data_IF_734399235275
#
_entry.id   IF_734399235275
#
_cell.length_a   1.000
_cell.length_b   1.000
_cell.length_c   1.000
_cell.angle_alpha   90.00
_cell.angle_beta   90.00
_cell.angle_gamma   90.00
#
_symmetry.space_group_name_H-M   'P 1'
#
loop_
_entity.id
_entity.type
_entity.pdbx_description
1 polymer ?
#
# COMPACT_ATOMS: atom_id res chain seq x y z
N UNK A 1 -4.98 28.71 3.36
CA UNK A 1 -4.82 28.74 2.18
C UNK A 1 -4.37 28.19 1.24
N UNK A 2 -4.91 27.66 0.25
CA UNK A 2 -4.95 26.91 -0.60
C UNK A 2 -3.34 26.33 -1.08
N UNK A 3 -2.35 25.58 -0.83
CA UNK A 3 -1.35 25.07 -1.40
C UNK A 3 -1.78 24.38 -2.37
N UNK A 4 -2.36 24.27 -3.40
CA UNK A 4 -1.95 23.87 -4.96
C UNK A 4 -1.72 24.98 -5.62
N UNK A 5 -0.64 24.83 -6.24
CA UNK A 5 0.43 25.35 -7.16
C UNK A 5 -0.15 24.43 -8.73
N UNK A 6 -1.41 25.77 -9.04
CA UNK A 6 -2.09 25.58 -10.01
C UNK A 6 -1.24 24.51 -11.50
N UNK A 7 0.32 24.60 -11.53
CA UNK A 7 0.63 24.19 -12.19
C UNK A 7 2.45 23.55 -11.48
N UNK A 8 2.43 22.31 -11.84
CA UNK A 8 4.16 21.80 -11.53
C UNK A 8 4.68 21.27 -13.04
N UNK A 9 5.93 21.68 -13.33
CA UNK A 9 6.80 21.24 -14.48
C UNK A 9 8.42 20.24 -13.32
N UNK A 10 8.05 19.17 -13.62
CA UNK A 10 9.51 18.76 -13.00
C UNK A 10 10.11 17.84 -14.41
N UNK A 11 11.47 18.16 -14.45
CA UNK A 11 12.65 17.97 -15.69
C UNK A 11 13.42 16.69 -14.68
N UNK A 12 13.63 15.56 -15.33
CA UNK A 12 14.99 14.80 -14.78
C UNK A 12 14.89 13.31 -15.66
N UNK A 13 14.93 12.46 -15.12
CA UNK A 13 15.29 10.97 -15.85
C UNK A 13 14.26 10.38 -15.13
N UNK A 14 13.24 10.05 -16.27
CA UNK A 14 11.88 9.38 -15.57
C UNK A 14 11.70 7.48 -16.00
N UNK A 15 11.20 6.90 -14.81
CA UNK A 15 10.92 5.45 -15.49
C UNK A 15 9.57 5.13 -14.86
N UNK A 16 8.81 4.65 -15.74
CA UNK A 16 7.36 3.60 -15.57
C UNK A 16 7.52 2.43 -16.43
N UNK A 17 5.80 1.56 -16.37
CA UNK A 17 5.51 1.03 -16.59
C UNK A 17 3.95 1.34 -17.45
N UNK A 18 3.54 1.65 -18.86
CA UNK A 18 3.13 2.15 -19.19
C UNK A 18 1.40 1.82 -19.09
N UNK A 19 1.50 0.14 -19.14
CA UNK A 19 0.27 -0.43 -18.97
C UNK A 19 0.61 -1.62 -17.93
N UNK A 20 -0.81 -2.38 -17.57
CA UNK A 20 -0.89 -3.14 -17.03
C UNK A 20 -1.02 -4.92 -17.87
N UNK A 21 -0.09 -5.61 -17.44
CA UNK A 21 0.11 -6.56 -17.66
C UNK A 21 -0.85 -8.28 -17.33
N UNK A 22 -0.58 -9.07 -18.05
CA UNK A 22 -0.98 -10.51 -18.02
C UNK A 22 -0.03 -11.63 -17.28
N UNK A 23 1.26 -10.99 -18.00
CA UNK A 23 2.64 -12.28 -17.73
C UNK A 23 3.76 -11.20 -17.03
N UNK A 24 4.45 -11.53 -16.45
CA UNK A 24 5.48 -11.37 -16.25
C UNK A 24 6.87 -10.64 -17.18
N UNK A 25 6.56 -11.64 -18.13
CA UNK A 25 7.67 -11.82 -18.93
C UNK A 25 6.80 -10.18 -20.04
N UNK A 26 5.82 -10.05 -19.90
CA UNK A 26 5.21 -8.73 -20.84
C UNK A 26 6.02 -7.29 -20.39
N UNK A 27 6.50 -7.56 -18.92
CA UNK A 27 6.79 -6.48 -18.35
C UNK A 27 7.89 -5.31 -19.11
N UNK A 28 9.11 -5.93 -19.26
CA UNK A 28 10.13 -5.13 -20.37
C UNK A 28 9.51 -4.79 -21.25
N UNK A 29 8.43 -4.72 -22.13
CA UNK A 29 7.66 -4.44 -23.48
C UNK A 29 7.42 -3.17 -22.85
N UNK A 30 6.74 -2.77 -21.73
CA UNK A 30 6.20 -1.45 -20.92
C UNK A 30 6.55 -0.89 -20.07
N UNK A 31 7.98 -0.99 -20.26
CA UNK A 31 8.74 0.15 -19.95
C UNK A 31 8.98 1.61 -20.91
N UNK A 32 8.81 2.27 -20.23
CA UNK A 32 9.08 3.45 -20.51
C UNK A 32 10.10 4.57 -19.92
N UNK A 33 11.13 4.25 -20.59
CA UNK A 33 12.75 5.24 -19.82
C UNK A 33 12.92 6.20 -20.88
N UNK A 34 12.98 7.65 -20.11
CA UNK A 34 13.32 8.74 -20.62
C UNK A 34 14.58 9.45 -19.70
N UNK A 35 15.32 9.63 -20.30
CA UNK A 35 16.81 10.16 -19.95
C UNK A 35 16.82 11.51 -19.60
N UNK A 36 16.04 12.18 -20.66
CA UNK A 36 15.71 13.82 -20.19
C UNK A 36 14.22 14.16 -20.89
N UNK A 37 13.34 13.64 -19.54
CA UNK A 37 12.22 14.04 -19.56
C UNK A 37 11.03 15.34 -18.55
N UNK A 38 10.46 15.08 -19.22
CA UNK A 38 9.56 16.68 -18.62
C UNK A 38 7.59 15.82 -18.35
N UNK A 39 7.63 16.21 -16.97
CA UNK A 39 5.95 16.19 -16.41
C UNK A 39 5.48 17.28 -16.52
N UNK A 40 4.58 17.67 -16.92
CA UNK A 40 3.86 19.01 -16.67
C UNK A 40 2.25 17.93 -16.23
N UNK A 41 2.47 18.60 -14.79
CA UNK A 41 0.87 18.69 -13.98
C UNK A 41 0.13 19.67 -13.91
N UNK A 42 -1.38 20.10 -13.87
CA UNK A 42 -1.88 20.78 -13.87
C UNK A 42 -3.01 20.48 -12.87
N UNK A 43 -3.82 21.10 -11.81
CA UNK A 43 -4.36 20.42 -10.74
C UNK A 43 -4.40 19.62 -10.04
N UNK A 44 -3.25 19.27 -10.36
CA UNK A 44 -3.14 17.70 -9.71
C UNK A 44 -2.85 16.10 -10.77
N UNK A 45 -3.54 16.91 -11.76
CA UNK A 45 -2.97 15.73 -12.83
C UNK A 45 -2.04 16.20 -13.96
N UNK A 46 -1.46 14.92 -14.41
CA UNK A 46 -0.70 14.61 -15.49
C UNK A 46 -1.22 15.64 -16.91
N UNK A 47 -0.69 16.45 -17.39
CA UNK A 47 -1.46 17.16 -18.31
C UNK A 47 -0.64 16.99 -19.53
N UNK A 48 0.76 16.77 -19.79
CA UNK A 48 2.29 16.33 -20.28
C UNK A 48 3.05 15.40 -19.95
N UNK A 49 3.28 14.58 -21.06
CA UNK A 49 4.92 13.98 -20.17
C UNK A 49 5.37 13.66 -21.56
N UNK A 50 6.59 13.32 -21.64
CA UNK A 50 7.51 13.17 -22.93
C UNK A 50 8.63 13.13 -23.06
N UNK A 51 9.58 13.40 -23.79
CA UNK A 51 10.89 13.87 -23.72
C UNK A 51 10.97 15.70 -23.68
N UNK A 52 12.40 16.04 -22.92
CA UNK A 52 12.45 17.28 -22.80
C UNK A 52 12.58 18.44 -24.45
N UNK A 53 13.31 17.37 -25.09
CA UNK A 53 13.45 18.02 -27.20
C UNK A 53 12.06 18.61 -27.12
N UNK A 54 10.53 17.71 -26.92
CA UNK A 54 9.36 18.10 -27.65
C UNK A 54 8.74 19.06 -26.10
N UNK A 55 8.94 19.55 -25.07
CA UNK A 55 8.15 19.59 -24.35
C UNK A 55 8.11 21.26 -24.01
N UNK A 56 8.50 21.95 -25.35
CA UNK A 56 8.75 23.74 -25.10
C UNK A 56 7.32 24.32 -25.12
N UNK A 57 6.53 23.44 -26.54
CA UNK A 57 5.49 23.73 -26.90
C UNK A 57 3.77 23.88 -25.59
N UNK A 58 4.24 22.72 -24.96
CA UNK A 58 3.85 22.41 -23.66
C UNK A 58 4.36 23.32 -22.70
N UNK A 59 5.38 23.69 -22.59
CA UNK A 59 5.97 24.86 -21.31
C UNK A 59 4.90 25.93 -21.06
N UNK A 60 4.41 26.06 -19.73
CA UNK A 60 3.24 27.11 -19.40
C UNK A 60 4.79 28.24 -18.77
N UNK A 61 4.06 29.30 -19.52
CA UNK A 61 4.62 30.40 -19.36
C UNK A 61 5.16 30.86 -17.75
N UNK A 62 5.85 31.08 -17.50
CA UNK A 62 6.41 31.73 -16.37
C UNK A 62 6.25 30.71 -14.98
N UNK A 63 6.44 29.54 -15.34
CA UNK A 63 6.81 28.77 -14.16
C UNK A 63 7.89 27.85 -14.13
N UNK A 64 8.44 27.73 -13.09
CA UNK A 64 9.65 27.30 -12.63
C UNK A 64 9.49 25.92 -13.51
N UNK A 65 10.88 25.60 -13.37
CA UNK A 65 10.62 23.92 -13.80
C UNK A 65 11.64 23.71 -12.42
N UNK A 66 12.11 22.56 -11.91
CA UNK A 66 11.74 22.04 -10.85
C UNK A 66 13.05 20.65 -11.66
N UNK A 67 13.88 20.75 -11.74
CA UNK A 67 15.03 20.04 -12.25
C UNK A 67 16.23 19.26 -11.30
N UNK A 68 15.81 18.30 -11.99
CA UNK A 68 16.35 16.44 -10.96
C UNK A 68 17.52 15.94 -12.22
N UNK A 69 19.17 16.49 -12.15
CA UNK A 69 19.38 16.16 -13.42
C UNK A 69 20.18 14.66 -13.28
N UNK A 70 19.92 13.89 -11.99
CA UNK A 70 21.04 12.69 -11.59
C UNK A 70 19.93 11.80 -10.79
N UNK A 71 18.92 12.50 -10.25
CA UNK A 71 17.86 11.85 -9.71
C UNK A 71 16.94 11.00 -10.97
N UNK A 72 16.46 9.63 -10.36
CA UNK A 72 15.57 8.96 -11.13
C UNK A 72 14.09 8.99 -10.68
N UNK A 73 13.14 9.73 -11.59
CA UNK A 73 12.01 9.80 -10.99
C UNK A 73 10.96 8.57 -11.36
N UNK A 74 9.99 8.15 -10.74
CA UNK A 74 9.22 6.63 -10.49
C UNK A 74 7.72 7.36 -10.01
N UNK A 75 6.86 6.88 -10.55
CA UNK A 75 5.62 6.88 -9.72
C UNK A 75 5.60 6.68 -8.39
N UNK A 76 5.07 7.27 -7.30
CA UNK A 76 4.73 6.87 -6.37
C UNK A 76 4.28 5.75 -5.60
N UNK A 77 4.88 5.25 -4.50
CA UNK A 77 4.80 3.74 -4.07
C UNK A 77 3.64 3.51 -3.72
N UNK A 78 3.04 2.55 -4.16
CA UNK A 78 1.79 2.38 -3.23
C UNK A 78 1.53 1.00 -2.30
N UNK A 79 1.39 1.16 -1.08
CA UNK A 79 1.11 0.21 0.12
C UNK A 79 0.02 -0.07 -0.02
N UNK A 80 -0.04 -1.59 0.03
CA UNK A 80 -1.31 -1.98 -0.36
C UNK A 80 -2.05 -2.71 0.90
N UNK A 81 -0.89 -2.80 2.63
CA UNK A 81 -1.23 -3.01 3.60
C UNK A 81 -0.58 -2.80 4.56
N UNK A 82 -0.94 -1.96 5.56
CA UNK A 82 -0.07 -1.46 6.52
C UNK A 82 -1.31 -0.65 7.54
N UNK A 83 -0.56 -1.14 9.00
CA UNK A 83 -1.02 -0.58 10.42
C UNK A 83 -1.04 0.70 11.00
N UNK A 84 -1.24 1.55 11.11
CA UNK A 84 -1.11 3.12 11.02
C UNK A 84 -1.24 3.32 12.78
N UNK A 85 -1.49 2.53 13.74
CA UNK A 85 -1.70 2.11 14.99
C UNK A 85 -0.48 1.56 15.73
N UNK A 86 0.12 0.58 14.93
CA UNK A 86 1.27 -0.30 15.43
C UNK A 86 2.81 0.45 14.90
N UNK A 87 2.54 1.62 14.53
CA UNK A 87 4.04 2.66 14.15
C UNK A 87 4.70 2.72 15.29
N UNK A 88 4.52 2.79 16.86
CA UNK A 88 5.28 3.13 17.79
C UNK A 88 6.03 1.07 17.99
N UNK A 89 5.25 0.18 17.88
CA UNK A 89 5.73 -1.11 17.78
C UNK A 89 6.46 -1.66 17.35
N UNK A 90 6.85 -1.11 15.76
CA UNK A 90 8.07 -1.35 14.97
C UNK A 90 9.35 -2.09 15.35
N UNK A 91 9.91 -2.93 15.27
CA UNK A 91 10.60 -3.41 15.88
C UNK A 91 10.38 -4.01 17.31
N UNK A 92 9.55 -4.24 17.72
CA UNK A 92 9.74 -5.09 18.93
C UNK A 92 9.56 -6.41 18.73
N UNK A 93 10.03 -7.18 19.56
CA UNK A 93 10.57 -8.46 19.41
C UNK A 93 9.60 -9.25 18.81
N UNK A 94 9.76 -9.93 17.72
CA UNK A 94 8.94 -11.28 16.79
C UNK A 94 8.84 -12.12 17.43
N UNK A 95 7.73 -12.82 18.28
CA UNK A 95 6.77 -13.78 18.79
C UNK A 95 5.98 -14.79 17.56
N UNK A 96 5.23 -15.75 17.63
CA UNK A 96 4.08 -16.20 16.82
C UNK A 96 2.86 -14.82 16.75
N UNK A 97 2.53 -14.94 15.76
CA UNK A 97 1.47 -13.97 15.55
C UNK A 97 0.52 -13.51 16.51
N UNK A 98 -0.63 -15.03 16.96
CA UNK A 98 -1.19 -15.13 17.95
C UNK A 98 -0.53 -14.36 19.77
N UNK A 99 0.51 -14.98 19.87
CA UNK A 99 1.30 -14.23 21.11
C UNK A 99 1.78 -12.58 21.34
N UNK A 100 1.84 -11.77 19.69
CA UNK A 100 2.85 -10.88 19.52
C UNK A 100 1.47 -9.66 19.91
N UNK A 101 0.23 -10.41 18.95
CA UNK A 101 -0.74 -9.75 19.08
C UNK A 101 -1.04 -9.41 20.37
N UNK A 102 -1.15 -10.11 21.63
CA UNK A 102 -2.03 -9.71 23.33
C UNK A 102 -0.55 -9.17 23.71
N UNK A 103 0.59 -8.94 23.24
CA UNK A 103 2.08 -8.62 24.33
C UNK A 103 1.59 -7.34 23.76
N UNK A 104 2.05 -7.13 22.27
CA UNK A 104 1.96 -5.52 22.01
C UNK A 104 1.14 -4.73 21.05
N UNK A 105 0.14 -5.42 20.38
CA UNK A 105 -0.89 -5.02 19.49
C UNK A 105 -1.92 -3.99 19.79
N UNK A 106 -2.40 -5.26 20.80
CA UNK A 106 -3.54 -4.45 21.67
C UNK A 106 -3.43 -3.85 22.45
N UNK A 107 -2.15 -4.36 23.55
CA UNK A 107 -1.62 -2.40 24.50
C UNK A 107 -1.72 -0.96 23.70
N UNK A 108 -0.95 -1.46 22.65
CA UNK A 108 -0.64 0.20 21.59
C UNK A 108 -2.08 0.46 21.15
N UNK A 109 -2.98 -0.28 20.63
CA UNK A 109 -4.54 -0.01 19.82
C UNK A 109 -5.19 0.65 20.12
N UNK A 110 -4.94 0.24 21.72
CA UNK A 110 -6.20 0.70 22.74
C UNK A 110 -5.92 2.36 22.90
N UNK A 111 -4.86 2.72 23.02
CA UNK A 111 -4.58 4.08 23.07
C UNK A 111 -5.45 4.98 22.19
N UNK A 112 -5.52 4.67 20.93
CA UNK A 112 -6.14 5.48 20.26
C UNK A 112 -7.59 5.94 20.01
N UNK A 113 -7.71 5.52 21.15
CA UNK A 113 -9.57 6.10 21.84
C UNK A 113 -9.42 7.51 22.29
N UNK A 114 -7.69 7.58 22.75
CA UNK A 114 -7.62 9.36 23.01
C UNK A 114 -7.36 10.13 21.37
N UNK A 115 -8.60 10.68 21.06
CA UNK A 115 -8.34 11.37 19.99
C UNK A 115 -6.59 12.32 19.65
N UNK A 116 -6.09 12.96 20.53
CA UNK A 116 -5.18 14.18 20.66
C UNK A 116 -3.99 13.20 20.28
N UNK A 117 -3.76 11.94 21.00
CA UNK A 117 -2.52 11.01 20.66
C UNK A 117 -2.66 10.47 19.24
N UNK A 118 -4.18 9.82 19.01
CA UNK A 118 -4.22 9.07 17.43
C UNK A 118 -3.91 10.58 16.28
N UNK A 119 -4.14 11.93 16.59
CA UNK A 119 -3.42 12.88 16.10
C UNK A 119 -2.16 13.00 15.94
N UNK A 120 -1.61 12.83 16.78
CA UNK A 120 0.12 12.95 16.95
C UNK A 120 0.67 11.54 16.12
N UNK A 121 0.19 10.54 16.75
CA UNK A 121 0.61 9.64 15.58
C UNK A 121 0.51 9.49 14.55
N UNK A 122 -0.63 10.05 13.39
CA UNK A 122 -1.09 9.94 12.39
C UNK A 122 -0.76 10.74 11.71
N UNK A 123 0.05 12.09 12.26
CA UNK A 123 0.85 12.89 11.43
C UNK A 123 1.94 12.80 11.28
N UNK A 124 2.49 12.24 12.31
CA UNK A 124 4.22 11.12 11.93
C UNK A 124 3.94 10.19 11.25
N UNK A 125 3.20 9.51 11.07
CA UNK A 125 2.97 8.30 10.21
C UNK A 125 2.55 8.74 8.77
N UNK A 126 1.74 9.45 8.55
CA UNK A 126 1.88 10.34 7.26
C UNK A 126 3.28 11.01 6.96
N UNK A 127 3.41 11.64 7.67
CA UNK A 127 5.11 12.12 7.01
C UNK A 127 6.05 10.93 6.79
N UNK A 128 6.00 9.67 7.62
CA UNK A 128 7.00 8.48 7.02
C UNK A 128 6.73 7.99 6.41
N UNK A 129 5.27 7.99 5.86
CA UNK A 129 4.77 6.98 4.09
C UNK A 129 5.69 8.53 3.18
N UNK A 130 5.39 9.65 3.65
CA UNK A 130 5.85 10.83 2.28
C UNK A 130 7.70 10.48 2.11
N UNK A 131 8.31 10.64 3.49
CA UNK A 131 9.63 10.47 3.32
C UNK A 131 10.32 9.26 2.84
N UNK A 132 9.42 7.68 2.87
CA UNK A 132 9.60 6.56 2.14
C UNK A 132 9.31 6.41 0.88
N UNK A 133 8.70 7.76 0.18
CA UNK A 133 8.06 7.68 -1.29
C UNK A 133 6.82 6.98 -1.23
N UNK A 134 6.41 6.65 -0.19
CA UNK A 134 4.46 5.94 -0.65
C UNK A 134 3.40 7.42 -0.61
N UNK A 135 2.68 7.07 -1.52
CA UNK A 135 1.93 8.26 -2.10
C UNK A 135 0.61 7.97 -1.84
N UNK A 136 0.09 6.56 -1.73
CA UNK A 136 -1.19 6.02 -1.86
C UNK A 136 -1.07 4.65 -0.62
N UNK A 137 -1.59 4.39 -0.49
CA UNK A 137 -1.95 3.51 0.79
C UNK A 137 -3.07 2.86 1.30
N UNK A 138 -2.99 1.44 1.63
CA UNK A 138 -4.47 1.16 2.44
C UNK A 138 -4.35 0.66 3.86
N UNK A 139 -5.09 1.49 4.53
CA UNK A 139 -4.23 1.41 6.04
C UNK A 139 -5.75 0.70 7.16
N UNK A 140 -5.26 -0.08 8.02
CA UNK A 140 -6.12 -0.10 9.38
C UNK A 140 -5.78 0.88 9.84
N UNK A 141 -7.02 1.35 10.76
CA UNK A 141 -7.13 2.16 12.09
C UNK A 141 -7.14 1.32 12.94
N UNK A 142 -8.01 1.39 14.24
CA UNK A 142 -8.50 0.85 15.40
C UNK A 142 -9.48 0.72 15.52
N UNK A 143 -10.32 0.27 16.38
CA UNK A 143 -11.69 0.27 16.47
C UNK A 143 -12.37 1.05 17.02
N UNK A 144 -11.63 2.62 17.08
CA UNK A 144 -11.97 3.39 17.64
C UNK A 144 -12.57 4.68 16.32
N UNK A 145 -13.38 5.08 15.95
CA UNK A 145 -14.16 5.82 15.05
C UNK A 145 -12.98 7.43 15.11
N UNK A 146 -12.24 7.96 16.52
CA UNK A 146 -10.92 8.70 16.35
C UNK A 146 -10.01 8.64 15.68
N UNK A 147 -9.81 6.76 15.13
CA UNK A 147 -8.56 6.93 14.80
C UNK A 147 -8.42 7.22 13.09
N UNK A 148 -9.93 6.76 12.89
CA UNK A 148 -10.04 6.76 11.52
C UNK A 148 -9.97 8.40 11.08
N UNK A 149 -10.63 9.08 11.79
CA UNK A 149 -10.91 10.84 11.61
C UNK A 149 -9.29 11.48 11.61
N UNK A 150 -8.71 11.09 12.50
CA UNK A 150 -6.85 11.37 13.32
C UNK A 150 -6.83 11.42 11.36
N UNK A 151 -6.19 9.94 11.19
CA UNK A 151 -5.67 9.17 9.77
C UNK A 151 -5.77 10.10 8.52
N UNK A 152 -7.26 10.32 8.41
CA UNK A 152 -7.63 10.74 7.03
C UNK A 152 -7.82 12.82 7.19
N UNK A 153 -7.76 13.18 8.31
CA UNK A 153 -7.85 14.56 8.77
C UNK A 153 -5.98 15.13 8.19
N UNK A 154 -5.16 14.16 8.93
CA UNK A 154 -3.59 14.18 8.61
C UNK A 154 -3.61 13.76 7.25
N UNK A 155 -4.11 12.76 6.16
CA UNK A 155 -3.86 12.76 4.59
C UNK A 155 -4.27 14.20 4.14
N UNK A 156 -5.52 14.23 4.57
CA UNK A 156 -6.10 15.77 3.38
C UNK A 156 -5.36 16.97 3.45
N UNK A 157 -4.16 17.25 4.79
CA UNK A 157 -3.61 18.40 4.82
C UNK A 157 -2.48 18.33 3.45
N UNK A 158 -2.32 16.96 2.54
CA UNK A 158 -1.26 16.68 2.43
C UNK A 158 -1.47 16.13 0.75
N UNK A 159 -3.41 16.06 0.73
CA UNK A 159 -3.79 15.50 0.18
C UNK A 159 -3.31 14.50 -0.61
N UNK A 160 -3.21 13.30 0.28
CA UNK A 160 -2.55 12.01 0.39
C UNK A 160 -3.81 10.81 -0.09
N UNK A 161 -3.55 10.56 -1.19
CA UNK A 161 -4.51 8.99 -1.13
C UNK A 161 -4.29 8.06 -0.42
N UNK A 162 -5.58 8.53 0.66
CA UNK A 162 -5.42 6.91 1.74
C UNK A 162 -6.85 6.24 1.45
N UNK A 163 -6.60 4.59 1.67
CA UNK A 163 -8.03 3.68 1.60
C UNK A 163 -7.91 3.77 3.03
N UNK A 164 -8.83 3.76 3.83
CA UNK A 164 -8.74 3.63 5.31
C UNK A 164 -10.01 2.90 6.11
N UNK A 165 -10.35 2.38 7.06
CA UNK A 165 -11.76 2.02 7.59
C UNK A 165 -11.32 2.10 9.23
N UNK A 166 -12.45 1.85 9.83
CA UNK A 166 -12.54 1.34 11.50
C UNK A 166 -12.38 -0.01 11.18
N UNK A 167 -11.27 -0.32 12.06
CA UNK A 167 -11.19 -1.92 12.66
C UNK A 167 -12.54 -2.67 13.46
N UNK A 168 -13.02 -4.01 12.69
CA UNK A 168 -14.07 -4.35 13.35
C UNK A 168 -13.49 -5.86 14.18
N UNK A 169 -13.86 -5.66 15.14
CA UNK A 169 -13.71 -6.89 16.28
C UNK A 169 -14.83 -6.85 17.45
N UNK A 170 -15.29 -8.16 17.54
CA UNK A 170 -16.51 -8.11 18.98
C UNK A 170 -16.19 -9.62 19.34
N UNK A 171 -14.81 -10.13 19.51
CA UNK A 171 -15.07 -11.14 20.34
C UNK A 171 -13.49 -11.43 20.27
N UNK A 172 -12.90 -12.34 21.34
CA UNK A 172 -11.57 -13.18 21.13
C UNK A 172 -9.97 -12.03 21.43
N UNK A 173 -10.94 -10.42 21.53
CA UNK A 173 -9.67 -9.00 21.20
C UNK A 173 -10.13 -8.73 23.26
N UNK A 174 -9.40 -8.05 23.70
CA UNK A 174 -9.68 -6.97 24.83
C UNK A 174 -11.07 -6.07 24.50
N UNK A 175 -11.83 -6.25 25.55
CA UNK A 175 -12.75 -5.75 26.10
C UNK A 175 -13.08 -3.64 25.30
N UNK A 176 -11.76 -3.07 25.39
CA UNK A 176 -12.52 -2.11 24.80
C UNK A 176 -11.58 -1.62 23.30
N UNK A 177 -11.60 -2.75 22.66
CA UNK A 177 -11.29 -3.06 21.43
C UNK A 177 -12.28 -4.15 20.93
N UNK A 178 -13.39 -4.15 21.32
CA UNK A 178 -14.88 -4.41 21.09
C UNK A 178 -15.74 -3.67 20.63
N UNK A 179 -16.36 -3.99 19.57
CA UNK A 179 -17.54 -3.55 19.01
C UNK A 179 -18.31 -4.35 19.51
N UNK A 180 -20.02 -3.79 19.42
CA UNK A 180 -20.96 -4.58 19.24
C UNK A 180 -21.48 -4.61 17.70
N UNK A 181 -22.19 -6.25 17.23
CA UNK A 181 -22.64 -5.93 15.59
C UNK A 181 -23.59 -4.40 15.25
N UNK A 182 -24.00 -3.96 16.26
CA UNK A 182 -24.81 -2.88 15.56
C UNK A 182 -23.72 -1.59 15.67
N UNK A 183 -22.96 -1.28 16.68
CA UNK A 183 -21.87 -0.07 16.93
C UNK A 183 -20.94 -0.48 15.44
N UNK A 184 -20.58 -1.68 15.27
CA UNK A 184 -19.67 -2.30 14.37
C UNK A 184 -20.32 -1.46 13.11
N UNK A 185 -21.49 -1.92 12.76
CA UNK A 185 -23.02 -1.09 11.78
C UNK A 185 -22.34 0.22 11.46
N UNK A 186 -23.76 0.91 12.83
CA UNK A 186 -23.54 2.44 12.94
C UNK A 186 -22.21 3.55 12.42
N UNK A 187 -21.25 2.55 13.19
CA UNK A 187 -20.35 3.89 13.07
C UNK A 187 -19.23 3.87 12.18
N UNK A 188 -19.43 2.35 10.96
CA UNK A 188 -18.69 2.23 10.46
C UNK A 188 -19.72 2.84 8.59
N UNK A 189 -20.85 2.57 8.95
CA UNK A 189 -21.58 3.92 7.90
C UNK A 189 -21.32 5.56 7.70
N UNK A 190 -21.20 5.95 9.67
CA UNK A 190 -21.20 7.15 9.42
C UNK A 190 -20.21 7.57 9.03
N UNK A 191 -18.56 6.78 9.18
CA UNK A 191 -17.55 6.72 8.83
C UNK A 191 -17.20 6.79 6.71
N UNK A 192 -18.01 6.26 6.68
CA UNK A 192 -18.16 5.98 5.52
C UNK A 192 -19.10 7.16 4.53
N UNK A 193 -19.71 8.01 5.05
CA UNK A 193 -20.46 8.60 4.52
C UNK A 193 -20.35 10.09 4.89
N UNK A 194 -19.32 9.92 6.04
CA UNK A 194 -18.21 11.24 6.36
C UNK A 194 -17.19 10.95 5.66
N UNK A 195 -16.22 10.31 4.64
CA UNK A 195 -15.30 10.17 4.71
C UNK A 195 -14.79 9.59 2.40
N UNK A 196 -15.87 8.66 2.68
CA UNK A 196 -15.36 7.86 1.49
C UNK A 196 -15.92 8.68 -0.03
N UNK A 197 -15.04 9.25 -0.77
CA UNK A 197 -15.43 10.01 -2.05
C UNK A 197 -14.88 11.79 -1.70
N UNK A 198 -14.77 11.99 -0.26
CA UNK A 198 -14.22 13.11 0.08
C UNK A 198 -12.63 13.64 -0.85
N UNK A 199 -12.17 14.34 -1.26
CA UNK A 199 -11.21 14.65 -1.73
C UNK A 199 -10.19 13.40 -2.22
N UNK A 200 -9.55 13.13 -1.54
CA UNK A 200 -8.87 11.70 -1.67
C UNK A 200 -9.12 10.68 -0.99
N UNK A 201 -10.25 10.80 -0.28
CA UNK A 201 -10.38 9.88 0.63
C UNK A 201 -11.15 8.74 -0.05
N UNK A 202 -10.69 7.64 0.66
CA UNK A 202 -11.53 6.15 0.23
C UNK A 202 -11.89 5.42 1.56
N UNK A 203 -12.80 5.17 1.17
CA UNK A 203 -13.25 3.92 3.18
C UNK A 203 -12.70 2.53 2.28
N UNK A 204 -12.57 1.96 3.51
CA UNK A 204 -12.19 0.37 3.34
C UNK A 204 -13.62 -0.24 5.03
N UNK A 205 -13.97 -0.87 4.71
CA UNK A 205 -14.63 -2.29 5.68
C UNK A 205 -13.94 -2.76 5.89
N UNK A 206 -13.35 -2.98 7.19
CA UNK A 206 -12.54 -3.92 8.05
C UNK A 206 -12.29 -4.58 9.00
N UNK A 207 -12.95 -5.79 9.14
CA UNK A 207 -13.32 -6.58 9.73
C UNK A 207 -11.45 -7.02 10.15
N UNK A 208 -11.15 -6.98 11.26
CA UNK A 208 -9.58 -7.64 11.50
C UNK A 208 -9.33 -8.85 11.19
N UNK A 209 -9.71 -9.93 11.29
CA UNK A 209 -9.85 -10.92 10.97
C UNK A 209 -10.45 -12.04 11.12
N UNK A 210 -11.22 -13.36 10.14
CA UNK A 210 -12.32 -13.80 10.92
C UNK A 210 -12.46 -14.53 12.67
N UNK A 211 -11.47 -14.70 13.12
CA UNK A 211 -11.24 -15.19 14.58
C UNK A 211 -11.55 -14.07 15.83
N UNK A 212 -11.93 -12.87 15.18
CA UNK A 212 -12.03 -11.83 16.18
C UNK A 212 -13.13 -11.25 15.66
N UNK A 213 -14.26 -11.81 14.53
CA UNK A 213 -15.86 -11.34 14.69
C UNK A 213 -16.12 -12.57 14.78
N UNK A 214 -17.96 -12.18 15.17
CA UNK A 214 -19.00 -13.22 15.47
C UNK A 214 -19.34 -13.34 14.13
N UNK A 215 -20.46 -14.38 13.56
CA UNK A 215 -21.02 -14.74 12.32
C UNK A 215 -22.36 -13.53 12.29
N UNK A 216 -22.73 -12.70 13.53
CA UNK A 216 -23.71 -11.52 13.44
C UNK A 216 -22.78 -10.57 12.92
N UNK A 217 -22.12 -10.30 13.45
CA UNK A 217 -21.12 -9.17 13.47
C UNK A 217 -20.32 -8.92 11.37
N UNK A 218 -20.03 -10.67 10.89
CA UNK A 218 -20.03 -10.25 9.47
C UNK A 218 -20.97 -10.48 8.92
N UNK A 219 -22.11 -10.61 9.48
CA UNK A 219 -23.64 -10.59 8.14
C UNK A 219 -23.62 -8.87 8.38
N UNK A 220 -23.95 -8.25 9.25
CA UNK A 220 -23.64 -6.42 9.29
C UNK A 220 -22.70 -5.99 8.60
N UNK A 221 -21.52 -6.51 8.53
CA UNK A 221 -20.39 -6.14 7.63
C UNK A 221 -20.64 -6.52 6.10
N UNK A 222 -21.17 -7.56 5.67
CA UNK A 222 -21.87 -8.02 4.66
C UNK A 222 -23.26 -7.23 4.22
N UNK A 223 -23.90 -6.95 5.13
CA UNK A 223 -24.80 -5.82 4.34
C UNK A 223 -24.14 -4.52 4.34
N UNK A 224 -23.38 -4.22 5.13
CA UNK A 224 -22.52 -2.73 4.56
C UNK A 224 -21.95 -2.29 3.46
N UNK A 225 -21.58 -4.23 3.08
CA UNK A 225 -20.53 -3.74 1.41
C UNK A 225 -22.02 -3.69 0.63
N UNK A 226 -23.09 -4.26 0.40
CA UNK A 226 -24.18 -4.44 -0.92
C UNK A 226 -24.91 -2.92 -0.65
N UNK A 227 -25.06 -2.16 0.77
CA UNK A 227 -25.23 -0.63 1.05
C UNK A 227 -24.15 0.17 -0.04
N UNK A 228 -22.79 -0.22 0.25
CA UNK A 228 -21.97 0.51 -0.22
C UNK A 228 -21.03 0.04 -1.67
N UNK A 229 -21.53 -0.08 -2.34
CA UNK A 229 -20.55 -1.44 -3.30
C UNK A 229 -19.81 -0.85 -3.79
N UNK A 230 -18.83 0.35 -3.89
CA UNK A 230 -17.47 1.32 -3.76
C UNK A 230 -16.85 1.49 -2.98
N UNK A 231 -16.92 0.66 -1.77
CA UNK A 231 -16.33 0.46 -0.80
C UNK A 231 -15.32 -0.19 -1.03
N UNK A 232 -13.98 -0.09 -0.11
CA UNK A 232 -13.06 -0.69 -0.29
C UNK A 232 -13.48 -2.36 1.30
N UNK A 233 -12.77 -3.51 0.85
CA UNK A 233 -12.79 -4.32 2.03
C UNK A 233 -11.06 -4.74 2.46
N UNK A 234 -11.11 -4.99 3.61
CA UNK A 234 -9.49 -4.77 3.96
C UNK A 234 -10.21 -5.82 5.32
N UNK A 235 -8.93 -7.11 5.07
CA UNK A 235 -8.74 -7.87 6.24
C UNK A 235 -7.42 -8.73 6.15
N UNK A 236 -7.50 -9.55 6.97
CA UNK A 236 -6.31 -10.51 7.02
C UNK A 236 -7.07 -12.00 6.12
N UNK A 237 -5.60 -12.77 5.91
CA UNK A 237 -6.39 -14.04 5.24
C UNK A 237 -5.24 -15.22 5.45
N UNK A 238 -5.00 -16.06 5.89
CA UNK A 238 -4.29 -17.47 5.69
C UNK A 238 -2.53 -16.67 5.84
N UNK A 239 -2.60 -16.39 6.79
CA UNK A 239 -1.14 -15.76 7.18
C UNK A 239 -0.18 -17.21 8.02
N UNK A 240 -1.10 -17.41 8.67
CA UNK A 240 -0.60 -18.37 9.98
C UNK A 240 -1.36 -19.51 9.84
N UNK A 241 -0.66 -20.99 10.04
CA UNK A 241 -1.48 -22.35 9.88
C UNK A 241 -2.21 -22.14 11.81
N UNK A 242 -1.48 -21.95 12.59
CA UNK A 242 -2.56 -22.15 13.98
C UNK A 242 -3.64 -21.08 13.35
N UNK A 243 -3.87 -20.40 13.24
CA UNK A 243 -4.66 -19.44 12.59
C UNK A 243 -5.94 -19.48 11.58
N UNK A 244 -5.37 -20.20 10.75
CA UNK A 244 -5.93 -21.09 9.89
C UNK A 244 -7.09 -22.53 10.71
N UNK A 245 -6.04 -23.03 11.12
CA UNK A 245 -6.73 -24.39 12.02
C UNK A 245 -8.05 -23.51 13.10
N UNK A 246 -7.53 -22.51 13.83
CA UNK A 246 -8.71 -21.29 14.60
C UNK A 246 -9.73 -21.29 14.26
N UNK A 247 -9.94 -20.65 12.93
CA UNK A 247 -10.69 -19.87 12.09
C UNK A 247 -11.69 -21.48 11.79
N UNK A 248 -10.96 -22.45 10.96
CA UNK A 248 -12.11 -23.61 10.81
C UNK A 248 -12.65 -24.19 12.36
N UNK A 249 -12.19 -23.77 13.49
CA UNK A 249 -12.81 -24.38 14.80
C UNK A 249 -13.95 -23.54 14.73
N UNK A 250 -13.97 -21.90 14.22
CA UNK A 250 -14.59 -21.36 15.05
C UNK A 250 -15.77 -21.31 13.73
N UNK A 251 -15.54 -21.23 12.59
CA UNK A 251 -16.69 -22.10 11.86
C UNK A 251 -16.56 -23.28 10.52
N UNK A 252 -16.84 -23.95 12.06
CA UNK A 252 -16.74 -25.40 11.04
C UNK A 252 -17.52 -25.94 9.95
N UNK A 253 -18.28 -24.91 9.70
CA UNK A 253 -19.62 -25.27 8.40
C UNK A 253 -18.99 -24.84 6.74
N UNK A 254 -17.87 -23.98 6.93
CA UNK A 254 -17.85 -23.08 6.24
C UNK A 254 -15.86 -24.02 5.34
N UNK A 255 -15.75 -24.59 3.87
CA UNK A 255 -14.84 -24.93 3.95
C UNK A 255 -13.52 -24.66 3.68
N UNK A 256 -13.59 -23.46 3.54
CA UNK A 256 -11.87 -23.05 3.54
C UNK A 256 -11.70 -21.25 4.76
N UNK A 257 -10.92 -20.73 4.86
CA UNK A 257 -10.99 -19.54 5.25
C UNK A 257 -11.16 -18.40 4.65
N UNK A 258 -11.30 -18.53 3.23
CA UNK A 258 -11.69 -17.30 2.28
C UNK A 258 -13.33 -17.54 1.95
N UNK A 259 -13.65 -19.31 2.60
CA UNK A 259 -15.19 -19.00 2.41
C UNK A 259 -16.50 -18.87 3.19
N UNK A 260 -15.29 -18.09 4.20
CA UNK A 260 -16.08 -17.40 5.65
C UNK A 260 -16.65 -16.17 4.91
N UNK A 261 -15.45 -15.70 4.18
CA UNK A 261 -15.81 -14.20 3.92
C UNK A 261 -16.69 -13.91 2.85
N UNK A 262 -16.35 -15.17 1.62
CA UNK A 262 -17.30 -15.18 0.59
C UNK A 262 -18.86 -15.41 1.10
N UNK A 263 -18.94 -16.58 1.74
CA UNK A 263 -20.13 -16.56 2.45
C UNK A 263 -20.93 -15.40 3.11
N UNK A 264 -20.32 -14.41 3.50
CA UNK A 264 -21.03 -12.55 3.99
C UNK A 264 -20.86 -11.91 2.83
N UNK A 265 -20.10 -12.42 2.10
CA UNK A 265 -20.55 -11.59 0.77
C UNK A 265 -18.92 -10.24 0.77
N UNK A 266 -17.87 -11.00 1.38
CA UNK A 266 -16.55 -10.02 1.77
C UNK A 266 -15.85 -10.12 -0.01
N UNK A 267 -15.69 -11.00 -0.30
CA UNK A 267 -14.91 -11.29 -1.45
C UNK A 267 -15.42 -10.22 -2.91
N UNK A 268 -14.70 -9.76 -3.84
CA UNK A 268 -14.87 -9.02 -5.14
C UNK A 268 -14.20 -8.22 -5.25
N UNK A 269 -14.28 -7.17 -6.15
CA UNK A 269 -13.89 -6.49 -6.87
C UNK A 269 -13.81 -4.78 -5.65
N UNK A 270 -12.31 -4.76 -5.25
CA UNK A 270 -12.54 -3.80 -4.04
C UNK A 270 -11.88 -4.53 -2.96
N UNK A 271 -12.05 -6.09 -2.98
CA UNK A 271 -11.57 -6.64 -1.80
C UNK A 271 -9.99 -7.22 -1.49
N UNK A 272 -9.57 -6.40 -0.21
CA UNK A 272 -8.08 -6.79 -0.51
C UNK A 272 -7.78 -7.83 0.98
N UNK A 273 -6.88 -8.93 0.43
CA UNK A 273 -6.70 -9.79 1.68
C UNK A 273 -5.54 -9.68 1.84
N UNK A 274 -4.53 -9.47 3.14
CA UNK A 274 -3.76 -8.99 3.03
C UNK A 274 -2.76 -10.52 3.82
N UNK A 275 -1.39 -10.94 3.64
CA UNK A 275 -0.64 -12.45 3.22
C UNK A 275 -0.99 -13.40 2.30
N UNK A 276 -2.08 -14.01 2.75
CA UNK A 276 -2.48 -15.14 1.56
C UNK A 276 -1.43 -16.59 1.70
N UNK A 277 -0.39 -16.80 2.82
CA UNK A 277 0.49 -17.15 2.43
C UNK A 277 -0.10 -18.80 2.92
N UNK A 278 -0.61 -19.22 2.76
CA UNK A 278 -1.28 -20.42 3.04
C UNK A 278 -2.71 -20.77 1.83
N UNK A 279 -3.10 -20.17 1.25
CA UNK A 279 -4.61 -20.50 0.41
C UNK A 279 -4.06 -21.95 -0.51
N UNK A 280 -5.42 -22.68 -0.22
CA UNK A 280 -5.38 -23.94 -1.08
C UNK A 280 -5.94 -23.31 -2.43
N UNK A 281 -5.93 -24.25 -3.12
CA UNK A 281 -6.21 -24.54 -5.23
C UNK A 281 -7.60 -23.57 -4.96
N UNK A 282 -8.82 -23.90 -4.29
CA UNK A 282 -10.33 -23.86 -4.85
C UNK A 282 -10.22 -22.26 -4.10
N UNK A 283 -9.06 -21.74 -3.32
CA UNK A 283 -9.32 -19.94 -2.74
C UNK A 283 -8.71 -19.42 -3.69
N UNK A 284 -7.37 -19.86 -4.47
CA UNK A 284 -7.08 -19.29 -5.25
C UNK A 284 -7.65 -19.07 -6.35
N UNK A 285 -9.07 -19.89 -6.87
CA UNK A 285 -9.72 -19.63 -8.09
C UNK A 285 -11.20 -18.77 -7.70
N UNK A 286 -11.22 -18.78 -6.16
CA UNK A 286 -12.15 -17.80 -5.50
C UNK A 286 -11.59 -16.61 -5.61
N UNK A 287 -10.67 -16.28 -5.46
CA UNK A 287 -9.73 -15.22 -5.42
C UNK A 287 -9.92 -14.06 -7.24
N UNK A 288 -9.60 -15.62 -8.07
CA UNK A 288 -9.43 -14.85 -9.95
C UNK A 288 -10.72 -14.83 -10.16
N UNK A 289 -11.96 -15.82 -9.96
CA UNK A 289 -13.33 -15.30 -10.03
C UNK A 289 -14.02 -14.20 -9.24
N UNK A 290 -13.51 -13.84 -8.34
CA UNK A 290 -14.11 -12.72 -7.51
C UNK A 290 -13.62 -11.54 -7.55
N UNK A 291 -12.60 -11.53 -8.57
CA UNK A 291 -11.46 -10.32 -8.69
C UNK A 291 -10.81 -9.47 -7.71
N UNK A 292 -10.98 -10.42 -6.33
CA UNK A 292 -10.30 -10.03 -5.48
C UNK A 292 -8.93 -9.53 -5.46
N UNK A 293 -8.09 -9.31 -4.87
CA UNK A 293 -6.62 -9.12 -4.85
C UNK A 293 -5.85 -9.26 -3.46
N UNK A 294 -4.32 -9.21 -3.50
CA UNK A 294 -3.98 -10.08 -2.44
C UNK A 294 -2.98 -8.69 -2.08
N UNK A 295 -2.50 -8.78 -1.17
CA UNK A 295 -1.34 -7.77 0.08
C UNK A 295 -0.38 -8.63 -0.22
N UNK A 296 0.91 -8.62 -0.89
CA UNK A 296 2.29 -9.57 -0.23
C UNK A 296 2.77 -9.14 0.94
N UNK A 297 2.57 -9.33 1.82
CA UNK A 297 3.99 -8.30 3.60
C UNK A 297 4.89 -9.54 3.31
N UNK A 298 6.20 -9.39 2.59
CA UNK A 298 7.19 -10.03 2.26
C UNK A 298 7.93 -10.07 3.92
N UNK A 299 8.00 -9.03 4.60
CA UNK A 299 8.41 -8.24 5.44
C UNK A 299 8.38 -9.42 7.23
N UNK A 300 6.64 -8.90 7.17
CA UNK A 300 6.11 -9.17 8.14
C UNK A 300 6.17 -10.98 8.33
N UNK A 301 5.46 -11.29 7.12
CA UNK A 301 5.55 -12.55 7.29
C UNK A 301 6.96 -13.31 7.27
N UNK A 302 8.13 -12.92 7.12
CA UNK A 302 9.33 -13.57 7.47
C UNK A 302 9.41 -13.10 9.24
N UNK A 303 9.35 -11.93 9.51
CA UNK A 303 9.85 -11.58 11.15
C UNK A 303 8.78 -12.36 11.70
N UNK A 304 7.51 -12.75 11.59
CA UNK A 304 7.01 -13.58 12.32
C UNK A 304 6.37 -15.23 12.08
N UNK A 305 7.27 -15.54 11.15
CA UNK A 305 7.75 -16.89 10.67
C UNK A 305 6.23 -17.65 9.97
N UNK A 306 5.57 -16.36 9.29
CA UNK A 306 4.19 -17.32 8.65
C UNK A 306 4.59 -17.53 7.64
N UNK A 307 5.47 -17.75 7.32
CA UNK A 307 6.11 -18.76 5.76
C UNK A 307 6.34 -17.96 4.25
N UNK A 308 6.23 -18.42 3.52
CA UNK A 308 7.09 -18.17 2.20
C UNK A 308 5.73 -17.62 0.74
N UNK A 309 5.27 -16.44 0.72
CA UNK A 309 4.29 -16.30 -0.02
C UNK A 309 4.52 -16.31 -1.75
N UNK A 310 4.02 -17.48 -2.20
CA UNK A 310 4.12 -17.82 -3.64
C UNK A 310 3.64 -17.37 -4.80
N UNK A 311 4.31 -15.74 -4.79
CA UNK A 311 4.21 -14.64 -6.18
C UNK A 311 3.91 -14.97 -6.81
N UNK A 312 4.79 -15.77 -7.55
CA UNK A 312 4.52 -16.98 -9.14
C UNK A 312 3.23 -17.38 -9.34
N UNK A 313 2.51 -18.13 -7.80
CA UNK A 313 1.28 -18.18 -8.52
C UNK A 313 0.14 -17.59 -8.60
N UNK A 314 0.59 -16.42 -8.27
CA UNK A 314 -0.46 -14.97 -8.53
C UNK A 314 -0.44 -14.76 -10.43
N UNK A 315 0.31 -14.81 -10.72
CA UNK A 315 0.51 -14.84 -12.16
C UNK A 315 -0.25 -15.84 -13.28
N UNK A 316 0.09 -16.96 -12.49
CA UNK A 316 -0.41 -18.61 -12.99
C UNK A 316 -2.04 -19.02 -12.86
N UNK A 317 -2.64 -18.07 -11.85
CA UNK A 317 -3.93 -18.05 -11.09
C UNK A 317 -4.57 -16.18 -11.61
N UNK A 318 -3.75 -15.44 -12.36
CA UNK A 318 -4.57 -14.47 -12.59
C UNK A 318 -4.60 -13.61 -11.42
N UNK A 319 -4.30 -13.71 -10.26
CA UNK A 319 -5.04 -12.95 -8.94
C UNK A 319 -3.99 -11.50 -8.90
N UNK A 320 -4.47 -10.46 -8.65
CA UNK A 320 -4.15 -9.27 -7.96
C UNK A 320 -3.35 -9.19 -7.19
N UNK A 321 -1.80 -8.74 -7.38
CA UNK A 321 -1.28 -8.46 -6.36
C UNK A 321 -0.47 -7.18 -6.00
N UNK A 322 -0.70 -6.58 -5.00
CA UNK A 322 0.49 -5.18 -4.63
C UNK A 322 1.33 -5.42 -3.51
N UNK A 323 2.01 -4.67 -2.97
CA UNK A 323 3.27 -4.92 -1.70
C UNK A 323 2.34 -4.52 -0.74
N UNK A 324 2.61 -4.54 0.71
CA UNK A 324 2.86 -4.16 1.82
C UNK A 324 3.66 -4.27 2.56
N UNK A 325 4.02 -3.75 3.13
CA UNK A 325 4.29 -3.13 4.48
C UNK A 325 4.26 -3.54 5.68
N UNK A 326 3.12 -3.72 5.72
CA UNK A 326 2.60 -4.30 7.43
C UNK A 326 3.25 -3.82 8.60
N UNK A 327 3.26 -2.73 8.30
CA UNK A 327 4.00 -1.71 9.94
C UNK A 327 3.11 -1.99 10.75
N UNK A 328 3.17 -2.73 12.35
CA UNK A 328 4.60 -3.16 12.87
C UNK A 328 4.75 -4.13 12.98
N UNK A 329 4.50 -5.46 12.59
CA UNK A 329 4.69 -6.45 12.33
C UNK A 329 5.97 -6.21 11.46
N UNK A 330 5.73 -5.52 9.85
CA UNK A 330 6.40 -5.39 9.19
C UNK A 330 7.62 -4.42 9.82
N UNK A 331 9.05 -4.44 9.57
CA UNK A 331 10.40 -3.73 9.98
C UNK A 331 10.86 -2.27 9.68
N UNK A 332 9.68 -2.31 8.71
CA UNK A 332 10.24 -0.57 7.56
C UNK A 332 8.98 -0.13 6.88
N UNK A 333 8.79 1.16 7.05
CA UNK A 333 8.46 1.73 6.26
C UNK A 333 8.67 2.06 4.33
N UNK A 334 9.77 1.69 4.34
CA UNK A 334 10.12 1.47 2.77
C UNK A 334 9.86 0.35 1.89
N UNK A 335 8.57 0.11 1.42
CA UNK A 335 9.04 -0.20 0.08
C UNK A 335 10.13 -0.73 -1.02
N UNK A 336 11.02 -0.11 -0.79
CA UNK A 336 12.93 -0.19 -0.88
C UNK A 336 13.25 -1.96 -0.64
N UNK A 337 12.97 -1.97 0.65
CA UNK A 337 13.19 -2.98 1.94
C UNK A 337 12.20 -3.72 1.48
N UNK A 338 10.99 -3.51 1.66
CA UNK A 338 9.73 -5.12 1.46
C UNK A 338 10.24 -5.50 -0.17
N UNK A 339 10.48 -5.07 -0.91
CA UNK A 339 11.19 -5.24 -2.13
C UNK A 339 12.49 -6.02 -2.17
N UNK A 340 12.94 -6.00 -1.23
CA UNK A 340 14.18 -6.70 -0.79
C UNK A 340 14.09 -8.30 -0.09
N UNK A 341 13.18 -7.72 0.69
CA UNK A 341 11.88 -8.92 1.68
C UNK A 341 11.60 -10.24 0.32
N UNK A 342 10.58 -9.76 -0.60
CA UNK A 342 9.94 -10.30 -1.89
C UNK A 342 11.01 -10.93 -2.71
N UNK A 343 12.41 -10.39 -2.78
CA UNK A 343 13.06 -11.21 -4.13
C UNK A 343 13.62 -11.97 -3.18
N UNK A 344 14.06 -12.25 -2.24
CA UNK A 344 15.04 -13.04 -0.67
C UNK A 344 13.41 -14.29 -0.93
N UNK A 345 12.15 -14.08 -0.59
CA UNK A 345 11.05 -14.87 -0.35
C UNK A 345 11.05 -15.53 -2.06
N UNK A 346 11.23 -15.17 -2.58
CA UNK A 346 11.18 -15.73 -4.49
C UNK A 346 12.09 -16.66 -4.47
N UNK A 347 13.68 -16.29 -4.04
CA UNK A 347 14.98 -17.00 -4.29
C UNK A 347 14.71 -18.67 -3.43
N UNK A 348 14.65 -18.07 -2.35
CA UNK A 348 13.73 -19.23 -1.48
C UNK A 348 13.29 -20.28 -2.10
N UNK A 349 12.18 -19.99 -3.33
CA UNK A 349 11.25 -20.77 -3.66
C UNK A 349 11.76 -21.17 -5.05
N UNK A 350 13.48 -20.98 -5.59
CA UNK A 350 13.61 -21.11 -7.01
C UNK A 350 12.87 -20.20 -7.91
N UNK A 351 12.35 -19.04 -7.53
CA UNK A 351 11.63 -18.58 -8.09
C UNK A 351 12.41 -16.99 -8.50
N UNK A 352 12.08 -16.55 -9.53
CA UNK A 352 13.11 -15.04 -9.95
C UNK A 352 11.96 -13.96 -9.70
N UNK A 353 12.34 -12.67 -9.03
CA UNK A 353 11.90 -11.39 -9.40
C UNK A 353 12.65 -10.36 -10.11
N UNK A 354 12.38 -9.97 -11.07
CA UNK A 354 13.11 -9.46 -12.01
C UNK A 354 12.62 -7.54 -10.80
N UNK A 355 14.05 -6.43 -11.65
CA UNK A 355 13.67 -4.96 -10.78
C UNK A 355 12.55 -4.41 -11.68
N UNK A 356 12.18 -4.55 -12.58
CA UNK A 356 10.49 -4.36 -13.59
C UNK A 356 9.89 -4.55 -12.63
N UNK A 357 9.68 -6.56 -12.64
CA UNK A 357 8.51 -7.05 -11.80
C UNK A 357 8.09 -6.15 -10.47
N UNK A 358 9.19 -6.24 -9.87
CA UNK A 358 9.66 -5.34 -8.29
C UNK A 358 8.83 -4.14 -8.53
N UNK A 359 9.49 -3.16 -9.31
CA UNK A 359 8.91 -1.51 -9.70
C UNK A 359 7.27 -1.74 -9.91
N UNK A 360 6.71 -2.61 -11.00
CA UNK A 360 5.43 -3.33 -10.77
C UNK A 360 4.65 -3.37 -9.84
N UNK A 361 4.86 -4.52 -8.94
CA UNK A 361 4.37 -4.33 -8.05
C UNK A 361 4.39 -2.76 -7.06
N UNK A 362 5.20 -2.35 -6.79
CA UNK A 362 5.50 -1.30 -6.01
C UNK A 362 4.96 -0.23 -6.38
N UNK A 363 4.20 -0.06 -7.66
CA UNK A 363 3.18 0.75 -8.20
C UNK A 363 2.24 0.57 -9.32
N UNK A 364 2.20 0.29 -10.38
CA UNK A 364 1.45 0.08 -11.30
C UNK A 364 0.01 -1.39 -10.95
N UNK A 365 1.17 -2.22 -10.33
CA UNK A 365 0.62 -3.44 -10.05
C UNK A 365 -0.26 -3.33 -8.60
N UNK A 366 0.33 -2.59 -7.81
CA UNK A 366 -0.41 -1.98 -6.61
C UNK A 366 -1.54 -1.28 -7.01
N UNK A 367 -1.47 -0.45 -7.67
CA UNK A 367 -2.77 0.39 -8.25
C UNK A 367 -3.75 -0.50 -9.00
N UNK A 368 -3.40 -1.30 -9.56
CA UNK A 368 -4.16 -2.63 -10.14
C UNK A 368 -5.09 -3.73 -8.91
N UNK A 369 -4.09 -3.45 -7.94
CA UNK A 369 -4.83 -4.81 -6.82
C UNK A 369 -5.87 -3.53 -5.80
N UNK A 370 -5.10 -2.00 -6.10
CA UNK A 370 -6.51 -1.71 -5.36
C UNK A 370 -7.76 -1.12 -6.53
N UNK A 371 -7.83 -1.09 -7.74
CA UNK A 371 -8.89 -1.07 -8.61
C UNK A 371 -8.64 0.40 -9.07
N UNK A 372 -7.20 0.78 -9.05
CA UNK A 372 -7.00 2.50 -9.62
C UNK A 372 -6.18 2.59 -10.22
N UNK A 373 -5.56 1.80 -11.35
CA UNK A 373 -4.83 1.28 -12.45
C UNK A 373 -5.41 2.56 -13.56
N UNK A 374 -6.29 3.48 -13.29
CA UNK A 374 -7.05 4.39 -14.20
C UNK A 374 -6.78 5.94 -13.93
N UNK A 375 -6.66 5.84 -12.19
CA UNK A 375 -6.30 7.02 -11.57
C UNK A 375 -4.22 7.40 -11.64
N UNK A 376 -3.93 6.21 -10.87
CA UNK A 376 -2.67 6.26 -10.68
C UNK A 376 -1.73 5.24 -11.12
N UNK A 377 -0.34 5.66 -10.56
CA UNK A 377 0.57 4.13 -10.80
C UNK A 377 1.67 4.22 -12.38
N UNK A 378 1.34 5.17 -13.06
CA UNK A 378 1.88 5.72 -14.12
C UNK A 378 2.24 6.88 -14.74
N UNK A 379 3.08 7.24 -15.45
CA UNK A 379 2.73 8.79 -16.04
C UNK A 379 1.56 8.99 -17.34
N UNK A 380 0.68 7.99 -17.63
CA UNK A 380 -0.47 8.98 -18.39
C UNK A 380 -1.12 9.59 -18.29
N UNK A 381 -0.77 10.54 -19.69
CA UNK A 381 -1.94 11.77 -19.12
C UNK A 381 -3.24 11.74 -18.44
N UNK A 382 -3.74 12.30 -17.99
CA UNK A 382 -4.91 12.55 -16.96
C UNK A 382 -4.80 11.75 -15.57
N UNK A 383 -3.90 10.91 -15.65
CA UNK A 383 -3.39 10.56 -14.01
C UNK A 383 -3.09 12.01 -13.22
N UNK A 384 -3.10 11.68 -11.92
CA UNK A 384 -2.91 12.05 -10.23
C UNK A 384 -1.40 11.92 -10.90
N UNK A 385 -0.62 12.67 -10.46
CA UNK A 385 0.81 13.16 -10.47
C UNK A 385 0.88 13.11 -8.98
N UNK A 386 1.19 11.52 -8.70
CA UNK A 386 1.63 10.96 -7.64
C UNK A 386 3.13 10.39 -8.21
N UNK A 387 4.05 11.22 -7.52
CA UNK A 387 5.40 10.56 -7.57
C UNK A 387 6.68 10.71 -6.99
N UNK A 388 7.53 9.95 -7.25
CA UNK A 388 8.82 9.93 -6.08
C UNK A 388 9.99 10.03 -6.93
N UNK A 389 11.03 11.24 -6.21
CA UNK A 389 12.26 11.01 -6.55
C UNK A 389 13.47 10.59 -6.05
N UNK A 390 14.22 9.31 -7.04
CA UNK A 390 14.97 9.13 -6.27
C UNK A 390 16.61 9.44 -6.59
N UNK A 391 17.28 9.69 -5.53
CA UNK A 391 18.45 9.99 -5.33
C UNK A 391 19.15 7.98 -5.42
N UNK A 392 20.01 7.49 -6.78
CA UNK A 392 20.49 6.46 -6.54
C UNK A 392 21.73 6.52 -5.59
N UNK A 393 22.32 7.24 -5.59
CA UNK A 393 23.57 7.26 -4.77
C UNK A 393 23.94 8.09 -3.54
N UNK A 394 22.76 8.01 -2.51
CA UNK A 394 22.94 8.56 -1.38
C UNK A 394 23.99 8.43 -0.52
N UNK A 395 24.65 7.30 -0.65
CA UNK A 395 25.98 6.92 0.28
C UNK A 395 26.95 6.47 -0.36
N UNK A 396 28.46 6.40 -0.06
CA UNK A 396 29.56 5.89 -0.99
C UNK A 396 29.56 4.24 -1.53
N UNK A 397 29.06 3.78 -1.04
CA UNK A 397 28.74 2.08 -1.25
C UNK A 397 27.83 1.81 -2.58
N UNK A 398 26.43 2.57 -2.43
CA UNK A 398 25.63 2.96 -3.47
C UNK A 398 25.88 3.55 -4.72
N UNK A 399 27.08 4.66 -4.76
CA UNK A 399 27.81 5.41 -5.68
C UNK A 399 28.74 4.64 -6.34
N UNK A 400 29.52 3.41 -5.43
CA UNK A 400 30.40 2.70 -5.84
C UNK A 400 29.77 1.22 -6.81
N UNK A 401 28.86 1.54 -6.25
CA UNK A 401 27.34 -0.01 -6.90
C UNK A 401 27.00 0.97 -7.99
N UNK A 402 26.27 1.78 -7.65
CA UNK A 402 25.88 2.33 -9.41
C UNK A 402 27.20 2.90 -10.50
N UNK A 403 28.16 3.08 -10.11
CA UNK A 403 29.30 3.26 -11.17
C UNK A 403 29.65 2.03 -11.89
N UNK A 404 29.36 1.00 -11.41
CA UNK A 404 29.26 -0.29 -11.79
C UNK A 404 27.95 -0.57 -12.68
N UNK A 405 26.93 -0.14 -12.66
CA UNK A 405 25.46 -0.96 -13.38
C UNK A 405 25.50 -0.49 -14.54
N UNK A 406 25.01 -1.41 -15.69
CA UNK A 406 25.29 -1.89 -17.05
C UNK A 406 24.06 -1.43 -17.56
N UNK A 407 22.45 -1.44 -16.85
CA UNK A 407 21.69 -0.97 -17.30
C UNK A 407 20.56 -0.17 -15.98
N UNK A 408 19.69 0.13 -16.88
CA UNK A 408 18.74 0.84 -15.81
C UNK A 408 17.63 -0.09 -14.92
N UNK A 409 17.84 -1.37 -15.90
CA UNK A 409 17.25 -2.50 -14.85
C UNK A 409 18.20 -2.83 -13.52
N UNK A 410 19.63 -2.97 -14.14
CA UNK A 410 20.74 -3.04 -12.88
C UNK A 410 20.32 -1.68 -11.70
N UNK A 411 20.72 -1.00 -12.13
CA UNK A 411 20.68 0.18 -11.17
C UNK A 411 19.55 0.33 -10.03
N UNK A 412 18.12 -0.28 -11.41
CA UNK A 412 17.07 -0.62 -10.42
C UNK A 412 17.01 -1.68 -9.28
N UNK A 413 17.67 -2.38 -9.20
CA UNK A 413 18.29 -4.15 -8.64
C UNK A 413 18.74 -3.57 -7.65
N UNK A 414 20.34 -2.64 -7.99
CA UNK A 414 21.22 -2.30 -6.37
C UNK A 414 20.33 -1.07 -5.69
N UNK A 415 19.15 -0.26 -6.60
CA UNK A 415 18.96 0.35 -5.06
C UNK A 415 17.97 -0.67 -4.76
N UNK A 416 16.96 -1.70 -5.49
CA UNK A 416 15.87 -2.29 -4.56
C UNK A 416 16.63 -3.18 -3.30
N UNK A 417 18.07 -3.26 -3.54
CA UNK A 417 18.74 -4.66 -2.74
C UNK A 417 19.34 -3.47 -1.61
N UNK A 418 20.02 -2.47 -1.89
CA UNK A 418 20.67 -1.38 -1.42
C UNK A 418 19.95 -0.16 -0.49
N UNK A 419 18.88 0.05 -0.92
CA UNK A 419 17.98 1.42 -0.51
C UNK A 419 16.68 1.50 0.70
N UNK A 420 16.86 2.65 1.03
CA UNK A 420 15.80 2.74 2.02
C UNK A 420 15.74 4.42 2.07
N UNK A 421 15.33 5.36 3.08
CA UNK A 421 14.30 6.15 3.26
C UNK A 421 15.96 7.17 2.80
N UNK A 422 16.92 7.05 2.71
CA UNK A 422 17.80 7.52 2.04
C UNK A 422 17.85 8.34 0.60
N UNK A 423 17.37 7.70 -0.05
CA UNK A 423 17.35 7.05 -2.08
C UNK A 423 15.84 7.78 -1.91
N UNK A 424 15.39 8.29 -0.49
CA UNK A 424 14.06 9.35 -1.43
C UNK A 424 14.60 10.92 -0.82
N UNK A 425 14.91 11.65 -2.33
CA UNK A 425 15.16 12.89 -2.53
C UNK A 425 14.05 13.87 -2.77
N UNK A 426 12.46 13.94 -3.02
CA UNK A 426 11.35 14.26 -2.99
C UNK A 426 10.72 13.27 -3.45
N UNK A 427 9.05 13.66 -2.64
CA UNK A 427 7.64 13.28 -2.70
C UNK A 427 6.79 14.01 -3.19
N UNK A 428 5.98 13.53 -4.22
CA UNK A 428 5.29 14.49 -4.78
C UNK A 428 3.84 14.04 -4.67
N UNK A 429 2.79 14.77 -3.96
CA UNK A 429 1.29 14.42 -4.06
C UNK A 429 0.58 15.49 -4.66
N UNK A 430 -0.07 14.48 -5.77
CA UNK A 430 -1.22 15.33 -6.64
C UNK A 430 -0.47 16.59 -6.94
N UNK A 431 0.69 16.73 -7.74
CA UNK A 431 1.78 17.62 -8.28
C UNK A 431 2.39 18.61 -7.31
N UNK A 432 2.33 18.52 -5.93
CA UNK A 432 3.03 19.59 -4.87
C UNK A 432 3.57 18.15 -4.39
N UNK A 433 4.50 19.31 -4.19
CA UNK A 433 6.07 18.55 -3.12
C UNK A 433 5.46 18.61 -1.50
N UNK A 434 5.50 17.04 -1.59
CA UNK A 434 4.71 17.14 -0.01
C UNK A 434 6.06 16.64 0.97
N UNK A 435 7.24 16.28 0.40
CA UNK A 435 8.32 16.01 1.05
C UNK A 435 9.54 16.29 0.33
N UNK A 436 10.63 17.00 1.12
CA UNK A 436 11.61 17.00 0.31
C UNK A 436 13.27 16.74 1.49
N UNK A 437 14.11 15.49 1.26
CA UNK A 437 15.18 15.78 2.37
C UNK A 437 15.69 17.13 2.28
N UNK A 438 16.48 17.24 3.67
CA UNK A 438 17.04 18.15 4.01
C UNK A 438 18.55 17.50 3.20
N UNK A 439 18.64 19.28 3.35
CA UNK A 439 20.47 18.41 2.82
C UNK A 439 21.19 19.21 3.92
N UNK A 440 21.81 17.77 4.32
CA UNK A 440 22.67 18.22 5.74
C UNK A 440 23.72 19.59 5.23
N UNK A 441 23.72 20.03 5.97
CA UNK A 441 23.97 21.73 6.25
C UNK A 441 25.53 21.51 6.66
#
# INVERSE_FOLDING_TARGET
MSLIANTTVVRGRFLDIQQTVSEPTDIPNQIRYLEDGVLISEHGKIKWFGAWADAQQHLPAGVEVQHYPEQLIVPGFIDTHIHFPQTEMVGAYGEQLLSWLNTYTFPTEIQFQDKTYANEIAQFFVQELLKHGTTTALVFCTVHPESVDALFEAAERVQMRLIAGKVLMDRNAPEALCDTPETAYSDTKALIEKWHGKGRALYAITPRFAPTSTPEQLERVGQLKQEFPDVYVHTHLSENKDEIAWVKSLFPEQAGYLDVYQHYGLTGKRSVFAHCVHLEDEEWQCMHDTQSAIAFCPTSNLFLGSGLFPLKKTWEKQVKVGLGTDIGAGTSFSLLQTVNEAYKVQQLQGDKLSAYEALYHATLGGAKALDLQDQLGNFNVGKEADFVVLNLKPTALQELRQSKSKSVEDSLFALFTLGDDRNIEATYIYGNRAYQKETAK
#
